data_IF_937291247363
#
_entry.id   IF_937291247363
#
_cell.length_a   1.000
_cell.length_b   1.000
_cell.length_c   1.000
_cell.angle_alpha   90.00
_cell.angle_beta   90.00
_cell.angle_gamma   90.00
#
_symmetry.space_group_name_H-M   'P 1'
#
loop_
_entity.id
_entity.type
_entity.pdbx_description
1 polymer ?
#
# COMPACT_ATOMS: atom_id res chain seq x y z
N UNK A 1 25.08 26.01 6.76
CA UNK A 1 23.63 26.17 6.32
C UNK A 1 23.75 24.37 5.75
N UNK A 2 22.35 24.26 5.85
CA UNK A 2 22.09 22.53 5.09
C UNK A 2 22.61 22.79 3.91
N UNK A 3 23.88 21.63 3.32
CA UNK A 3 24.36 21.75 2.32
C UNK A 3 23.09 20.37 1.44
N UNK A 4 22.38 19.96 1.93
CA UNK A 4 21.23 19.07 1.05
C UNK A 4 20.63 19.12 -0.37
N UNK A 5 20.20 20.28 -0.36
CA UNK A 5 19.93 21.14 -1.71
C UNK A 5 20.66 21.71 -2.15
N UNK A 6 21.63 21.60 -2.21
CA UNK A 6 22.92 22.32 -3.16
C UNK A 6 22.79 22.14 -4.53
N UNK A 7 22.83 21.02 -4.90
CA UNK A 7 22.72 20.46 -6.10
C UNK A 7 20.93 20.22 -6.46
N UNK A 8 20.04 20.37 -5.94
CA UNK A 8 18.56 19.78 -6.13
C UNK A 8 18.23 20.47 -7.55
N UNK A 9 18.70 21.82 -7.70
CA UNK A 9 17.52 22.87 -9.01
C UNK A 9 18.11 21.75 -9.96
N UNK A 10 19.22 21.58 -10.26
CA UNK A 10 19.92 20.92 -11.36
C UNK A 10 19.64 19.32 -12.21
N UNK A 11 19.27 18.70 -10.15
CA UNK A 11 18.95 17.55 -10.69
C UNK A 11 17.29 17.74 -10.81
N UNK A 12 16.50 18.52 -10.25
CA UNK A 12 15.12 18.42 -10.62
C UNK A 12 14.95 19.01 -11.94
N UNK A 13 15.43 19.65 -12.60
CA UNK A 13 15.18 19.97 -13.76
C UNK A 13 15.69 19.23 -15.02
N UNK A 14 16.28 18.15 -14.65
CA UNK A 14 16.62 17.07 -15.79
C UNK A 14 15.13 16.44 -16.16
N UNK A 15 14.38 16.20 -15.39
CA UNK A 15 13.39 14.96 -15.62
C UNK A 15 12.37 15.64 -16.11
N UNK A 16 11.51 17.37 -15.70
CA UNK A 16 10.49 17.63 -15.94
C UNK A 16 9.37 16.70 -15.16
N UNK A 17 9.59 16.34 -14.27
CA UNK A 17 8.90 15.48 -13.70
C UNK A 17 7.89 16.40 -12.25
N UNK A 18 6.74 16.58 -12.00
CA UNK A 18 6.22 16.95 -10.46
C UNK A 18 6.94 16.60 -9.91
N UNK A 19 7.54 18.16 -9.12
CA UNK A 19 8.15 18.27 -7.96
C UNK A 19 6.88 17.87 -6.69
N UNK A 20 6.98 17.39 -5.66
CA UNK A 20 6.08 16.81 -4.67
C UNK A 20 6.69 18.04 -3.39
N UNK A 21 8.05 18.60 -3.05
CA UNK A 21 8.19 19.14 -2.43
C UNK A 21 8.50 20.77 -2.87
N UNK A 22 9.03 21.25 -4.01
CA UNK A 22 9.58 22.08 -4.09
C UNK A 22 8.23 22.49 -5.44
N UNK A 23 7.36 23.85 -5.78
CA UNK A 23 7.44 24.65 -7.16
C UNK A 23 8.37 25.07 -7.59
N UNK A 24 7.87 25.37 -9.12
CA UNK A 24 8.88 25.97 -10.02
C UNK A 24 9.76 27.18 -9.32
N UNK A 25 11.05 27.32 -9.50
CA UNK A 25 11.75 28.29 -8.76
C UNK A 25 12.31 27.95 -7.26
N UNK A 26 12.22 27.12 -7.27
CA UNK A 26 12.79 26.25 -5.57
C UNK A 26 12.09 26.64 -4.41
N UNK A 27 10.24 27.04 -4.38
CA UNK A 27 10.06 27.12 -3.49
C UNK A 27 8.99 26.45 -2.81
N UNK A 28 9.46 25.97 -1.55
CA UNK A 28 8.40 24.80 -1.04
C UNK A 28 7.17 24.97 -0.91
N UNK A 29 6.42 24.15 -1.42
CA UNK A 29 5.10 23.77 -1.23
C UNK A 29 5.11 23.88 0.45
N UNK A 30 3.48 24.26 0.16
CA UNK A 30 2.76 24.60 1.57
C UNK A 30 2.50 23.06 2.38
N UNK A 31 2.47 22.61 1.99
CA UNK A 31 1.99 20.60 2.45
C UNK A 31 3.42 20.39 2.87
N UNK A 32 4.66 20.39 2.18
CA UNK A 32 5.79 20.44 2.30
C UNK A 32 6.97 21.33 3.29
N UNK A 33 6.13 22.33 3.82
CA UNK A 33 7.10 23.78 4.72
C UNK A 33 7.51 23.31 6.18
N UNK A 34 6.96 22.16 6.63
CA UNK A 34 7.27 21.60 7.74
C UNK A 34 8.72 20.51 7.54
N UNK A 35 8.27 19.73 6.59
CA UNK A 35 9.38 18.85 6.14
C UNK A 35 10.52 20.02 5.75
N UNK A 36 10.55 21.05 4.85
CA UNK A 36 11.83 21.50 4.20
C UNK A 36 12.26 22.66 5.27
N UNK A 37 11.69 22.75 6.49
CA UNK A 37 12.56 23.43 7.44
C UNK A 37 12.69 22.60 8.34
N UNK A 38 12.51 21.34 8.76
CA UNK A 38 13.08 20.39 9.56
C UNK A 38 14.62 19.92 8.40
N UNK A 39 14.45 20.05 7.07
CA UNK A 39 15.63 19.01 6.08
C UNK A 39 16.44 20.18 6.45
N UNK A 40 16.22 21.51 6.25
CA UNK A 40 17.15 22.85 6.09
C UNK A 40 17.96 23.10 7.34
N UNK A 41 17.76 22.22 8.20
CA UNK A 41 18.50 22.06 10.15
C UNK A 41 19.03 21.03 9.68
N UNK A 42 19.23 20.22 8.93
CA UNK A 42 19.94 18.98 9.09
C UNK A 42 21.09 19.62 8.35
N UNK A 43 22.58 18.67 8.12
CA UNK A 43 23.64 18.57 7.12
C UNK A 43 23.67 17.08 6.43
N UNK A 44 23.77 16.79 5.44
CA UNK A 44 23.93 15.82 5.14
C UNK A 44 24.56 14.32 5.71
N UNK A 45 25.34 14.57 7.04
CA UNK A 45 25.88 13.56 7.69
C UNK A 45 24.59 13.22 8.82
N UNK A 46 24.26 14.27 9.00
CA UNK A 46 23.29 14.01 10.03
C UNK A 46 21.60 13.04 9.42
N UNK A 47 21.44 13.29 8.18
CA UNK A 47 20.29 12.37 7.18
C UNK A 47 20.98 11.17 6.95
N UNK A 48 22.20 11.39 6.47
CA UNK A 48 22.44 9.92 6.40
C UNK A 48 22.55 8.98 8.00
N UNK A 49 23.34 9.46 8.70
CA UNK A 49 23.01 8.78 10.21
C UNK A 49 21.75 8.66 10.79
N UNK A 50 20.84 9.16 10.24
CA UNK A 50 19.38 8.77 10.47
C UNK A 50 18.99 7.70 9.69
N UNK A 51 19.10 7.37 8.68
CA UNK A 51 18.61 6.76 8.09
C UNK A 51 19.10 5.61 8.03
N UNK A 52 20.37 5.31 8.73
CA UNK A 52 21.34 4.57 9.17
C UNK A 52 20.61 3.84 10.26
N UNK A 53 20.37 4.40 11.23
CA UNK A 53 19.94 4.24 12.57
C UNK A 53 18.38 3.63 12.27
N UNK A 54 17.54 4.25 11.25
CA UNK A 54 15.85 4.15 10.47
C UNK A 54 16.25 2.19 10.15
N UNK A 55 17.60 2.28 9.45
CA UNK A 55 17.42 0.53 8.62
C UNK A 55 18.38 -0.15 9.57
N UNK A 56 18.94 -0.13 10.80
CA UNK A 56 19.21 -1.25 11.66
C UNK A 56 17.82 -1.56 12.71
N UNK A 57 16.99 -0.40 12.77
CA UNK A 57 16.04 -0.61 13.73
C UNK A 57 15.00 -1.70 12.75
N UNK A 58 14.82 -1.52 11.46
CA UNK A 58 14.09 -2.59 10.63
C UNK A 58 14.73 -3.94 10.97
N UNK A 59 16.10 -3.87 10.23
CA UNK A 59 17.12 -5.88 10.61
C UNK A 59 16.61 -5.86 11.99
N UNK A 60 16.64 -5.19 13.28
CA UNK A 60 16.06 -5.75 14.34
C UNK A 60 14.84 -6.10 14.68
N UNK A 61 14.04 -5.57 13.70
CA UNK A 61 12.71 -5.38 13.73
C UNK A 61 12.07 -6.53 12.79
N UNK A 62 12.93 -7.64 12.15
CA UNK A 62 13.08 -8.62 11.51
C UNK A 62 12.43 -8.12 10.06
N UNK A 63 12.14 -6.88 9.70
CA UNK A 63 11.37 -6.26 8.60
C UNK A 63 12.95 -5.90 7.53
N UNK A 64 12.75 -7.58 6.72
CA UNK A 64 13.55 -8.00 5.81
C UNK A 64 12.68 -7.96 4.70
N UNK A 65 13.25 -8.11 3.30
CA UNK A 65 12.85 -8.37 2.26
C UNK A 65 13.93 -9.08 1.15
N UNK A 66 13.14 -10.19 0.97
CA UNK A 66 14.22 -11.37 -0.41
C UNK A 66 14.21 -10.49 -1.40
N UNK A 67 15.85 -10.34 -1.59
CA UNK A 67 16.52 -10.10 -3.16
C UNK A 67 17.58 -10.99 -3.24
N UNK A 68 17.03 -11.56 -4.66
CA UNK A 68 17.45 -12.82 -4.70
C UNK A 68 18.12 -13.87 -4.08
N UNK A 69 17.94 -14.27 -3.08
CA UNK A 69 18.07 -15.10 -1.89
C UNK A 69 18.81 -14.53 -0.49
N UNK A 70 19.16 -13.14 -0.80
CA UNK A 70 19.35 -12.52 0.70
C UNK A 70 18.80 -11.70 1.17
N UNK A 71 18.21 -11.84 2.13
CA UNK A 71 17.93 -10.95 3.78
C UNK A 71 18.31 -9.67 3.41
N UNK A 72 17.80 -8.39 2.84
CA UNK A 72 18.15 -7.34 3.04
C UNK A 72 17.15 -6.34 3.98
N UNK A 73 17.66 -5.56 4.37
CA UNK A 73 17.01 -4.40 5.04
C UNK A 73 16.00 -3.36 3.89
N UNK A 74 14.82 -3.58 4.92
CA UNK A 74 13.78 -2.75 3.57
C UNK A 74 14.60 -0.95 3.53
N UNK A 75 15.33 -0.44 2.01
CA UNK A 75 15.80 1.04 2.18
C UNK A 75 14.42 1.76 2.29
N UNK A 76 14.61 2.69 3.62
CA UNK A 76 13.74 3.43 3.93
C UNK A 76 14.20 5.03 4.28
N UNK A 77 13.89 5.58 3.04
CA UNK A 77 13.78 7.25 3.23
C UNK A 77 13.60 7.87 4.10
N UNK A 78 13.88 8.86 4.36
CA UNK A 78 13.77 9.48 5.61
C UNK A 78 12.64 10.72 5.56
N UNK A 79 12.59 11.39 4.25
CA UNK A 79 11.89 11.92 3.15
C UNK A 79 10.43 11.38 3.45
N UNK A 80 9.28 11.91 4.11
CA UNK A 80 7.80 11.39 3.94
C UNK A 80 7.64 11.79 2.69
N UNK A 81 7.16 10.70 1.51
CA UNK A 81 5.69 11.26 1.32
C UNK A 81 4.40 12.04 1.44
N UNK A 82 4.28 13.25 1.47
CA UNK A 82 2.95 13.94 2.14
C UNK A 82 2.37 14.29 0.97
N UNK A 83 0.63 13.32 1.15
CA UNK A 83 -0.16 13.96 0.74
C UNK A 83 -1.34 14.90 1.49
N UNK A 84 -1.60 16.15 1.04
CA UNK A 84 -2.84 16.87 1.37
C UNK A 84 -3.93 16.34 1.56
N UNK A 85 -4.99 16.45 2.26
CA UNK A 85 -6.08 16.05 2.97
C UNK A 85 -7.08 16.19 1.36
N UNK A 86 -7.16 17.55 1.00
CA UNK A 86 -7.64 17.43 -0.38
C UNK A 86 -7.50 16.73 -1.63
N UNK A 87 -6.66 16.25 -1.85
CA UNK A 87 -5.85 15.15 -2.59
C UNK A 87 -6.21 13.57 -2.28
N UNK A 88 -5.93 14.04 -1.16
CA UNK A 88 -6.50 12.43 -0.22
C UNK A 88 -8.13 12.16 -0.62
N UNK A 89 -8.88 12.81 -0.10
CA UNK A 89 -10.00 12.60 -0.50
C UNK A 89 -10.13 12.66 -1.94
N UNK A 90 -9.74 13.09 -2.70
CA UNK A 90 -9.87 12.75 -4.04
C UNK A 90 -9.60 11.53 -4.36
N UNK A 91 -8.84 10.55 -3.81
CA UNK A 91 -7.74 9.43 -4.43
C UNK A 91 -8.83 8.42 -3.47
N UNK A 92 -9.10 8.64 -2.40
CA UNK A 92 -10.32 7.43 -1.34
C UNK A 92 -11.11 7.61 -2.50
N UNK A 93 -11.58 8.25 -3.09
CA UNK A 93 -13.11 8.52 -3.31
C UNK A 93 -12.95 7.68 -5.11
N UNK A 94 -12.15 7.76 -5.33
CA UNK A 94 -11.70 7.55 -6.91
C UNK A 94 -11.13 6.14 -7.07
N UNK A 95 -10.51 5.84 -5.71
CA UNK A 95 -9.69 4.44 -5.45
C UNK A 95 -11.04 3.44 -5.04
N UNK A 96 -11.98 3.69 -3.95
CA UNK A 96 -13.03 3.20 -3.50
C UNK A 96 -14.42 2.84 -4.92
N UNK A 97 -14.61 3.87 -5.46
CA UNK A 97 -15.11 3.84 -6.95
C UNK A 97 -14.40 2.61 -7.95
N UNK A 98 -13.55 2.81 -8.37
CA UNK A 98 -12.90 1.82 -9.10
C UNK A 98 -12.81 0.25 -8.33
N UNK A 99 -12.76 0.40 -7.22
CA UNK A 99 -12.57 -1.01 -6.36
C UNK A 99 -14.13 -1.64 -6.63
N UNK A 100 -14.68 -0.82 -6.16
CA UNK A 100 -16.93 -0.98 -6.48
C UNK A 100 -16.96 -1.54 -8.10
N UNK A 101 -16.08 -0.89 -8.76
CA UNK A 101 -16.51 -1.54 -10.41
C UNK A 101 -15.41 -2.87 -10.90
N UNK A 102 -14.46 -2.95 -10.40
CA UNK A 102 -13.72 -4.63 -10.22
C UNK A 102 -14.45 -5.77 -9.60
N UNK A 103 -14.98 -5.54 -8.42
CA UNK A 103 -15.97 -6.36 -7.85
C UNK A 103 -17.44 -6.48 -8.81
N UNK A 104 -17.76 -5.72 -9.49
CA UNK A 104 -19.21 -5.64 -10.02
C UNK A 104 -18.96 -6.41 -11.64
N UNK A 105 -17.50 -6.24 -11.78
CA UNK A 105 -16.88 -6.90 -13.12
C UNK A 105 -16.75 -8.29 -12.71
N UNK A 106 -16.22 -8.37 -11.76
CA UNK A 106 -15.95 -9.81 -11.35
C UNK A 106 -16.85 -10.75 -11.48
N UNK A 107 -18.08 -10.17 -10.45
CA UNK A 107 -19.72 -10.94 -10.05
C UNK A 107 -20.41 -10.94 -11.59
N UNK A 108 -19.94 -9.88 -12.67
CA UNK A 108 -20.92 -9.68 -13.32
C UNK A 108 -20.17 -11.49 -14.78
N UNK A 109 -18.96 -11.31 -14.45
CA UNK A 109 -17.94 -12.07 -15.71
C UNK A 109 -18.32 -13.47 -14.74
N UNK A 110 -18.26 -13.76 -13.87
CA UNK A 110 -18.51 -15.25 -13.53
C UNK A 110 -20.08 -15.77 -13.37
N UNK A 111 -21.03 -15.10 -13.51
CA UNK A 111 -22.69 -14.99 -13.78
C UNK A 111 -22.79 -14.67 -15.13
N UNK A 112 -22.96 -14.32 -15.22
CA UNK A 112 -24.32 -13.65 -16.36
C UNK A 112 -23.75 -12.74 -17.82
N UNK A 113 -22.61 -12.69 -17.69
CA UNK A 113 -21.45 -11.52 -18.23
C UNK A 113 -22.42 -10.63 -18.86
N UNK A 114 -22.91 -10.17 -18.51
CA UNK A 114 -24.01 -8.59 -18.76
C UNK A 114 -22.67 -7.83 -19.14
N UNK A 115 -21.69 -7.27 -19.45
CA UNK A 115 -20.60 -6.78 -20.08
C UNK A 115 -20.62 -7.19 -21.48
N UNK A 116 -20.36 -8.56 -21.61
CA UNK A 116 -20.05 -9.09 -22.84
C UNK A 116 -21.56 -9.35 -23.80
N UNK A 117 -22.71 -9.19 -22.90
CA UNK A 117 -23.81 -9.07 -24.11
C UNK A 117 -24.12 -7.54 -24.71
N UNK A 118 -23.65 -6.95 -23.48
CA UNK A 118 -23.62 -5.68 -24.31
C UNK A 118 -22.75 -4.76 -24.42
N UNK A 119 -21.95 -5.35 -25.14
CA UNK A 119 -20.64 -5.56 -26.24
C UNK A 119 -19.56 -4.53 -25.63
N UNK A 120 -19.57 -4.13 -23.99
CA UNK A 120 -18.97 -3.37 -23.61
C UNK A 120 -17.49 -4.13 -23.57
N UNK A 121 -17.21 -5.32 -23.17
CA UNK A 121 -15.88 -5.98 -23.25
C UNK A 121 -15.72 -6.67 -23.88
N UNK A 122 -15.28 -7.57 -24.86
CA UNK A 122 -15.33 -8.61 -26.07
C UNK A 122 -14.56 -10.07 -25.23
N UNK A 123 -16.30 -10.76 -25.42
CA UNK A 123 -16.13 -12.38 -24.41
C UNK A 123 -14.55 -12.98 -24.24
N UNK A 124 -13.93 -12.83 -25.91
CA UNK A 124 -12.09 -13.47 -25.61
C UNK A 124 -11.65 -13.16 -25.03
N UNK A 125 -11.22 -11.41 -24.49
CA UNK A 125 -10.91 -11.41 -23.67
C UNK A 125 -10.70 -11.50 -22.05
N UNK A 126 -11.76 -11.70 -21.97
CA UNK A 126 -12.34 -12.73 -20.41
C UNK A 126 -11.83 -14.26 -20.98
N UNK A 127 -12.77 -14.43 -21.61
CA UNK A 127 -12.22 -16.54 -21.62
C UNK A 127 -11.15 -16.77 -22.05
N UNK A 128 -10.10 -16.43 -22.74
CA UNK A 128 -9.04 -16.66 -23.18
C UNK A 128 -7.80 -16.41 -21.94
N UNK A 129 -7.90 -15.71 -20.91
CA UNK A 129 -7.15 -15.35 -19.95
C UNK A 129 -7.01 -16.59 -19.15
N UNK A 130 -5.65 -16.54 -18.76
CA UNK A 130 -5.22 -17.82 -17.69
C UNK A 130 -5.86 -17.97 -16.63
N UNK A 131 -5.98 -16.54 -16.23
CA UNK A 131 -6.80 -16.52 -14.62
C UNK A 131 -8.22 -16.35 -14.86
N UNK A 132 -9.04 -16.48 -15.57
CA UNK A 132 -10.07 -16.91 -15.61
C UNK A 132 -10.60 -18.58 -15.44
N UNK A 133 -11.09 -18.65 -14.26
CA UNK A 133 -11.44 -20.00 -13.61
C UNK A 133 -13.00 -19.96 -13.56
N UNK A 134 -12.74 -21.31 -14.61
CA UNK A 134 -14.35 -21.41 -14.91
C UNK A 134 -15.01 -22.46 -13.87
N UNK A 135 -14.28 -22.94 -12.87
CA UNK A 135 -14.61 -23.47 -11.46
C UNK A 135 -15.44 -22.61 -10.74
N UNK A 136 -15.44 -21.24 -10.91
CA UNK A 136 -15.67 -20.30 -10.10
C UNK A 136 -17.32 -19.92 -10.42
N UNK A 137 -17.59 -20.85 -12.06
CA UNK A 137 -18.85 -19.57 -12.27
C UNK A 137 -20.25 -20.16 -11.23
N UNK A 138 -21.02 -19.17 -11.53
CA UNK A 138 -22.07 -19.63 -10.46
C UNK A 138 -21.75 -19.65 -8.88
N UNK A 139 -20.80 -19.01 -8.48
CA UNK A 139 -20.44 -19.16 -6.94
C UNK A 139 -20.38 -18.05 -6.77
N UNK A 140 -21.77 -17.80 -5.75
CA UNK A 140 -21.62 -16.33 -4.81
C UNK A 140 -20.79 -16.77 -3.42
N UNK A 141 -19.76 -15.70 -3.58
CA UNK A 141 -19.08 -15.44 -2.16
C UNK A 141 -20.00 -15.17 -0.74
N UNK A 142 -19.48 -15.73 0.15
CA UNK A 142 -20.42 -15.37 1.62
C UNK A 142 -19.90 -13.91 1.47
N UNK A 143 -21.00 -13.03 2.07
CA UNK A 143 -21.16 -11.64 1.81
C UNK A 143 -20.91 -10.41 0.98
N UNK A 144 -21.00 -11.37 -0.54
CA UNK A 144 -21.34 -10.80 -2.07
C UNK A 144 -19.66 -10.25 -2.23
N UNK A 145 -18.57 -10.56 -1.20
CA UNK A 145 -17.48 -9.80 -2.01
C UNK A 145 -16.38 -10.79 -2.55
N UNK A 146 -16.18 -10.68 -3.50
CA UNK A 146 -14.51 -11.15 -3.98
C UNK A 146 -13.41 -10.63 -3.68
N UNK A 147 -12.94 -9.56 -3.59
CA UNK A 147 -11.75 -8.49 -3.87
C UNK A 147 -12.24 -7.89 -2.28
N UNK A 148 -11.79 -8.93 -0.97
CA UNK A 148 -11.65 -8.18 0.17
C UNK A 148 -10.09 -7.21 0.35
N UNK A 149 -9.64 -7.18 -0.16
CA UNK A 149 -8.32 -6.38 -0.39
C UNK A 149 -7.59 -6.28 -1.49
N UNK A 150 -7.59 -4.79 -2.06
CA UNK A 150 -6.68 -4.38 -3.00
C UNK A 150 -6.09 -3.26 -3.16
N UNK A 151 -4.88 -3.77 -3.53
CA UNK A 151 -3.91 -2.83 -4.46
C UNK A 151 -4.00 -2.12 -5.28
N UNK A 152 -4.14 -0.11 -5.06
CA UNK A 152 -4.39 0.01 -6.37
C UNK A 152 -2.89 1.23 -6.74
N UNK A 153 -1.91 0.80 -7.77
CA UNK A 153 -0.61 1.19 -7.77
C UNK A 153 -1.02 2.64 -8.39
N UNK A 154 -1.24 3.93 -8.08
CA UNK A 154 -0.72 4.90 -8.22
C UNK A 154 0.41 6.15 -8.28
N UNK A 155 0.37 6.73 -9.52
CA UNK A 155 1.68 7.57 -9.80
C UNK A 155 1.23 9.03 -10.06
N UNK A 156 1.24 9.98 -9.79
CA UNK A 156 1.49 11.62 -10.24
C UNK A 156 2.18 12.08 -11.30
N UNK A 157 1.62 12.05 -12.24
CA UNK A 157 1.80 12.16 -13.42
C UNK A 157 2.47 13.67 -13.70
N UNK A 158 3.91 14.80 -14.72
CA UNK A 158 4.03 15.63 -15.05
C UNK A 158 2.82 16.71 -14.58
N UNK A 159 1.76 16.37 -14.69
CA UNK A 159 1.03 17.49 -14.53
C UNK A 159 0.35 17.53 -12.96
N UNK A 160 1.12 17.03 -12.39
CA UNK A 160 0.83 16.89 -10.82
C UNK A 160 -0.71 15.51 -10.83
N UNK A 161 -1.10 15.56 -11.60
CA UNK A 161 -2.85 14.28 -11.54
C UNK A 161 -1.92 12.84 -11.21
N UNK A 162 -2.99 12.29 -10.29
CA UNK A 162 -3.04 10.96 -10.07
C UNK A 162 -3.67 10.04 -10.85
N UNK A 163 -2.56 8.83 -11.72
CA UNK A 163 -3.23 8.42 -12.49
C UNK A 163 -2.96 6.55 -11.85
N UNK A 164 -4.09 5.74 -12.60
CA UNK A 164 -3.66 4.50 -12.03
C UNK A 164 -3.02 3.54 -13.27
N UNK A 165 -1.95 2.89 -12.48
CA UNK A 165 -1.04 2.18 -12.96
C UNK A 165 -1.37 0.85 -13.49
N UNK A 166 -2.09 0.10 -11.96
CA UNK A 166 -2.16 -1.34 -11.94
C UNK A 166 -3.39 -1.47 -10.39
N UNK A 167 -4.14 -3.03 -10.97
CA UNK A 167 -4.85 -2.79 -10.07
C UNK A 167 -4.98 -4.12 -9.60
N UNK A 168 -4.29 -4.52 -8.52
CA UNK A 168 -3.61 -6.09 -7.56
C UNK A 168 -5.10 -6.41 -6.73
N UNK A 169 -5.89 -7.61 -6.94
CA UNK A 169 -7.24 -8.37 -6.46
C UNK A 169 -6.78 -9.37 -6.28
N UNK A 170 -5.46 -9.91 -5.99
CA UNK A 170 -5.29 -10.94 -5.44
C UNK A 170 -5.03 -11.25 -4.01
N UNK A 171 -3.71 -10.92 -3.91
CA UNK A 171 -3.13 -11.60 -2.83
C UNK A 171 -1.76 -9.84 -2.67
N UNK A 172 -2.77 -8.91 -2.63
CA UNK A 172 -2.19 -7.74 -2.39
C UNK A 172 -1.27 -7.66 -1.37
N UNK A 173 -0.13 -6.92 -1.43
CA UNK A 173 1.03 -7.19 -0.35
C UNK A 173 1.52 -5.73 0.08
N UNK A 174 2.01 -5.14 1.66
CA UNK A 174 2.51 -3.99 1.17
C UNK A 174 2.60 -3.29 2.63
N UNK A 175 0.97 -3.92 3.23
CA UNK A 175 -0.06 -3.45 4.16
C UNK A 175 1.29 -3.50 5.70
N UNK A 176 2.43 -4.38 5.76
CA UNK A 176 2.97 -4.72 6.75
C UNK A 176 4.24 -3.50 6.94
N UNK A 177 5.11 -3.29 5.99
CA UNK A 177 5.82 -1.75 5.57
C UNK A 177 5.18 -0.67 6.06
N UNK A 178 3.42 -0.72 5.48
CA UNK A 178 3.13 0.84 5.49
C UNK A 178 2.81 0.82 7.12
N UNK A 179 2.97 0.33 7.93
CA UNK A 179 2.38 0.21 9.47
C UNK A 179 4.39 0.74 10.42
N UNK A 180 5.10 -0.14 9.75
CA UNK A 180 6.91 -0.03 10.04
C UNK A 180 7.18 1.06 9.72
N UNK A 181 6.87 1.70 8.49
CA UNK A 181 7.41 2.49 7.78
C UNK A 181 6.74 4.00 8.25
N UNK A 182 5.46 4.12 9.26
CA UNK A 182 5.10 5.18 10.15
C UNK A 182 5.60 5.24 11.22
N UNK A 183 5.86 3.98 11.97
CA UNK A 183 6.78 4.01 13.56
C UNK A 183 7.86 4.53 13.32
N UNK A 184 8.47 3.99 12.20
CA UNK A 184 10.00 4.65 12.19
C UNK A 184 10.07 5.96 11.70
N UNK A 185 9.09 6.25 10.38
CA UNK A 185 9.48 7.71 10.26
C UNK A 185 9.25 8.47 11.41
N UNK A 186 8.26 8.59 12.32
CA UNK A 186 8.45 8.92 13.52
C UNK A 186 9.21 9.39 14.36
N UNK A 187 10.37 8.34 14.60
CA UNK A 187 11.76 8.16 15.18
C UNK A 187 12.66 9.11 14.04
N UNK A 188 12.77 8.67 12.93
CA UNK A 188 14.01 9.26 11.68
C UNK A 188 13.67 10.78 11.69
N UNK A 189 12.61 11.34 11.63
CA UNK A 189 12.26 13.11 11.47
C UNK A 189 11.41 13.45 12.07
N UNK A 190 11.70 13.35 13.54
CA UNK A 190 10.18 13.99 14.67
C UNK A 190 10.21 15.20 14.53
N UNK A 191 11.24 15.93 14.38
CA UNK A 191 10.73 17.76 13.87
C UNK A 191 9.57 17.69 12.68
N UNK A 192 9.63 16.74 11.51
CA UNK A 192 8.72 16.86 10.22
C UNK A 192 7.31 16.20 10.91
N UNK A 193 7.17 15.71 12.13
CA UNK A 193 5.68 14.84 12.40
C UNK A 193 5.52 15.76 13.45
N UNK A 194 6.06 16.36 14.56
CA UNK A 194 5.74 17.24 15.67
C UNK A 194 4.46 18.17 15.10
N UNK A 195 4.40 18.74 14.31
CA UNK A 195 3.67 19.77 14.05
C UNK A 195 2.93 19.20 12.98
N UNK A 196 2.61 18.55 12.32
CA UNK A 196 1.50 17.69 11.33
C UNK A 196 0.21 16.68 12.03
N UNK A 197 -1.09 17.19 11.42
CA UNK A 197 -2.06 16.77 11.56
C UNK A 197 -2.31 15.15 11.08
N UNK A 198 -1.54 14.05 11.41
CA UNK A 198 -1.28 13.05 10.49
C UNK A 198 -2.10 12.07 10.43
N UNK A 199 -3.23 11.76 9.37
CA UNK A 199 -4.06 10.23 10.29
C UNK A 199 -3.08 8.98 10.53
N UNK A 200 -3.74 8.45 11.39
CA UNK A 200 -3.80 7.19 11.64
C UNK A 200 -3.51 5.68 10.93
N UNK A 201 -2.36 4.91 10.59
CA UNK A 201 -2.60 3.88 9.75
C UNK A 201 -2.53 2.72 10.84
N UNK A 202 -2.58 2.61 12.21
CA UNK A 202 -2.71 1.33 12.87
C UNK A 202 -4.00 0.15 13.66
N UNK A 203 -4.73 1.24 13.21
CA UNK A 203 -6.25 0.51 12.94
C UNK A 203 -6.73 -0.29 11.63
N UNK A 204 -5.47 -0.30 10.77
CA UNK A 204 -5.85 -1.36 9.55
C UNK A 204 -5.88 -2.68 10.10
N UNK A 205 -5.33 -3.42 10.61
CA UNK A 205 -5.44 -4.77 10.83
C UNK A 205 -6.58 -5.55 11.21
N UNK A 206 -7.40 -4.42 12.53
CA UNK A 206 -8.26 -4.62 13.09
C UNK A 206 -9.77 -4.41 12.15
N UNK A 207 -9.72 -3.23 11.32
CA UNK A 207 -10.55 -2.99 10.44
C UNK A 207 -10.70 -4.25 9.63
N UNK A 208 -9.74 -4.87 8.94
CA UNK A 208 -9.42 -5.84 7.90
C UNK A 208 -10.01 -7.39 8.90
N UNK A 209 -9.97 -7.77 10.17
CA UNK A 209 -10.44 -8.29 11.26
C UNK A 209 -11.89 -8.17 10.77
N UNK A 210 -12.42 -7.38 10.84
CA UNK A 210 -13.54 -6.62 11.58
C UNK A 210 -14.58 -7.27 10.20
N UNK A 211 -13.70 -7.03 8.77
CA UNK A 211 -14.33 -7.06 7.05
C UNK A 211 -14.70 -8.85 7.15
N UNK A 212 -13.39 -9.39 7.29
CA UNK A 212 -13.25 -11.09 7.63
C UNK A 212 -14.29 -11.54 8.25
N UNK A 213 -14.82 -11.17 9.00
CA UNK A 213 -15.77 -11.45 10.20
C UNK A 213 -16.93 -11.83 9.44
N UNK A 214 -17.47 -10.40 8.97
CA UNK A 214 -18.43 -10.27 8.07
C UNK A 214 -18.93 -10.98 7.08
N UNK A 215 -17.78 -11.71 6.15
CA UNK A 215 -17.92 -12.50 5.00
C UNK A 215 -17.94 -13.80 5.81
N UNK A 216 -18.20 -14.32 7.18
CA UNK A 216 -18.60 -15.60 7.39
C UNK A 216 -19.86 -15.71 6.64
N UNK A 217 -20.19 -17.38 6.67
CA UNK A 217 -21.27 -18.18 5.67
C UNK A 217 -22.45 -17.72 6.72
N UNK A 218 -24.01 -17.76 5.99
CA UNK A 218 -25.40 -17.48 7.04
C UNK A 218 -24.90 -18.83 8.25
N UNK A 219 -25.33 -18.14 9.28
CA UNK A 219 -25.55 -19.18 10.43
C UNK A 219 -24.40 -19.42 11.28
N UNK A 220 -23.12 -18.35 10.86
CA UNK A 220 -22.26 -18.63 12.03
C UNK A 220 -22.47 -17.26 12.60
N UNK A 221 -22.57 -17.37 13.65
CA UNK A 221 -22.54 -15.81 14.38
C UNK A 221 -20.79 -15.84 14.83
N UNK A 222 -19.98 -16.75 15.48
CA UNK A 222 -18.69 -16.22 15.73
C UNK A 222 -17.46 -16.64 14.83
N UNK A 223 -16.84 -16.34 13.95
CA UNK A 223 -16.71 -16.81 12.96
C UNK A 223 -14.98 -16.89 13.11
N UNK A 224 -14.37 -18.10 13.13
CA UNK A 224 -12.93 -18.58 13.52
C UNK A 224 -12.43 -17.79 11.93
N UNK A 225 -11.29 -16.81 12.52
CA UNK A 225 -10.40 -16.21 10.72
C UNK A 225 -8.96 -16.74 11.53
N UNK A 226 -8.11 -17.46 10.02
CA UNK A 226 -7.20 -17.49 10.06
C UNK A 226 -5.97 -17.11 9.07
N UNK A 227 -4.61 -17.05 8.94
CA UNK A 227 -4.35 -16.29 8.08
C UNK A 227 -3.24 -17.70 7.32
N UNK A 228 -3.98 -18.09 5.99
CA UNK A 228 -3.23 -19.22 5.49
C UNK A 228 -2.07 -18.74 4.52
N UNK A 229 -1.00 -19.18 5.09
CA UNK A 229 0.86 -19.13 4.77
C UNK A 229 1.35 -19.99 3.40
N UNK A 230 1.95 -20.37 2.40
CA UNK A 230 2.43 -21.23 2.00
C UNK A 230 4.04 -21.92 2.62
N UNK A 231 3.91 -20.87 4.30
CA UNK A 231 5.38 -21.05 5.06
C UNK A 231 6.65 -20.14 4.38
N UNK A 232 7.95 -20.26 5.45
CA UNK A 232 8.58 -19.40 5.35
C UNK A 232 9.32 -19.21 3.92
N UNK A 233 9.16 -19.81 3.12
CA UNK A 233 9.98 -19.90 1.84
C UNK A 233 9.43 -18.78 1.32
N UNK A 234 8.20 -18.41 1.40
CA UNK A 234 7.82 -17.41 0.92
C UNK A 234 7.91 -16.03 1.39
N UNK A 235 8.67 -14.74 -0.32
CA UNK A 235 8.79 -13.92 0.38
C UNK A 235 8.33 -12.69 1.11
N UNK A 236 6.73 -12.88 1.08
CA UNK A 236 5.93 -12.10 1.62
C UNK A 236 5.44 -12.94 3.62
N UNK A 237 6.28 -13.97 3.95
CA UNK A 237 6.12 -14.54 4.60
C UNK A 237 5.92 -13.55 6.21
N UNK A 238 7.39 -12.69 6.22
CA UNK A 238 7.52 -11.79 7.00
C UNK A 238 5.52 -10.65 7.63
N UNK A 239 5.26 -10.37 6.21
CA UNK A 239 3.97 -9.76 5.96
C UNK A 239 2.99 -10.56 6.68
N UNK A 240 2.96 -12.13 6.39
CA UNK A 240 1.85 -12.36 7.04
C UNK A 240 1.62 -13.06 8.68
N UNK A 241 2.89 -13.48 9.01
CA UNK A 241 2.80 -13.47 10.35
C UNK A 241 2.94 -12.04 11.17
N UNK A 242 3.47 -11.21 10.67
CA UNK A 242 3.09 -9.87 11.20
C UNK A 242 1.75 -9.26 11.15
N UNK A 243 0.70 -9.63 9.81
CA UNK A 243 -0.34 -9.58 9.98
C UNK A 243 -1.33 -10.41 10.81
N UNK A 244 -0.81 -11.46 10.67
CA UNK A 244 -2.00 -12.96 11.50
C UNK A 244 -1.19 -12.42 13.16
N UNK A 245 0.01 -11.96 13.57
CA UNK A 245 0.09 -11.13 15.04
C UNK A 245 -0.90 -10.07 15.45
N UNK A 246 -0.68 -9.01 14.43
CA UNK A 246 -1.83 -7.79 14.58
C UNK A 246 -3.19 -8.23 14.69
N UNK A 247 -3.58 -8.49 13.80
CA UNK A 247 -5.02 -9.32 14.16
C UNK A 247 -5.70 -10.04 15.14
N UNK A 248 -4.54 -10.73 15.91
CA UNK A 248 -4.64 -11.89 16.61
C UNK A 248 -5.33 -12.91 16.39
N UNK A 249 -4.55 -13.59 14.96
CA UNK A 249 -5.41 -14.67 14.61
C UNK A 249 -4.09 -15.47 14.61
N UNK A 250 -4.56 -17.10 14.09
CA UNK A 250 -3.82 -18.19 14.07
C UNK A 250 -3.18 -17.69 12.64
N UNK A 251 -2.05 -18.09 12.43
CA UNK A 251 -1.19 -18.31 11.18
C UNK A 251 -1.19 -19.78 10.80
N UNK A 252 -1.60 -20.19 9.59
CA UNK A 252 -1.31 -21.32 9.51
C UNK A 252 -0.96 -22.01 8.01
N UNK A 253 -0.48 -23.30 7.95
CA UNK A 253 -0.43 -23.82 6.89
C UNK A 253 -1.51 -24.99 6.10
N UNK A 254 -0.79 -25.53 5.15
CA UNK A 254 -1.53 -26.19 4.18
C UNK A 254 -2.54 -27.30 5.09
N UNK A 255 -0.99 -27.86 6.03
CA UNK A 255 -1.31 -29.47 6.36
C UNK A 255 -2.01 -28.86 8.03
N UNK A 256 -2.09 -28.03 8.30
CA UNK A 256 -2.99 -27.78 9.82
C UNK A 256 -4.54 -27.43 9.10
N UNK A 257 -5.38 -27.76 8.38
CA UNK A 257 -6.58 -27.92 7.57
C UNK A 257 -6.81 -28.96 7.30
#
# INVERSE_FOLDING_TARGET
>A
MSDLFQDYSVAAGRTGAYDEMFAPGQQARDSYAEVADALRKLSLADVSARADSMARTFLDRGVTFDYAGEERPFPLDIVPRVIPAGEWDVLERGVAQRVRALEAFLNDVYDKMTVVSDGVIPRQLVTTSAHFHRQVHGFEPAGGVRVHISGIDVVRDAAGTFRVLEDNVRVPSGVSYVLENRRAMAKGLPEAFGQQLIRPVEEYPRRLLSALRKTAPAGVDDPTVVVLTPGVFNSAYFEHTLLAGLMGVELVEGRDL
#
